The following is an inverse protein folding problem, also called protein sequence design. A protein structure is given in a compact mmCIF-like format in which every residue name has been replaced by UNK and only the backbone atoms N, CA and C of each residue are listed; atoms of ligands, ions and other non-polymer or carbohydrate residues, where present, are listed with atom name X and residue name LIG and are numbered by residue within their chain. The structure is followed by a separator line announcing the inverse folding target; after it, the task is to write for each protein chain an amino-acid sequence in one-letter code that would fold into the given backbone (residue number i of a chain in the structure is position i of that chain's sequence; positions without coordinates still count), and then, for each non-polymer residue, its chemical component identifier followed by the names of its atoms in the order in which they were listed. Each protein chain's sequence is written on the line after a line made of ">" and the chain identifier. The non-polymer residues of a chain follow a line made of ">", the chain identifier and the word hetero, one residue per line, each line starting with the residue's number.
data_IF_528338908141
#
_entry.id   IF_528338908141
#
_cell.length_a   1.000
_cell.length_b   1.000
_cell.length_c   1.000
_cell.angle_alpha   90.00
_cell.angle_beta   90.00
_cell.angle_gamma   90.00
#
_symmetry.space_group_name_H-M   'P 1'
#
loop_
_entity.id
_entity.type
_entity.pdbx_description
1 polymer ?
#
# COMPACT_ATOMS: atom_id res chain seq x y z
N UNK A 1 3.34 -18.29 26.80
CA UNK A 1 4.19 -17.78 27.74
C UNK A 1 3.43 -17.77 29.11
N UNK A 2 3.12 -18.51 29.79
CA UNK A 2 2.49 -17.89 31.35
C UNK A 2 3.99 -17.75 32.16
N UNK A 3 3.74 -16.07 32.11
CA UNK A 3 4.52 -14.92 33.15
C UNK A 3 3.39 -14.93 34.87
N UNK A 4 4.49 -15.59 35.96
CA UNK A 4 3.47 -15.61 37.04
C UNK A 4 2.62 -13.80 37.69
N UNK A 5 1.78 -13.98 37.92
CA UNK A 5 0.91 -12.92 38.02
C UNK A 5 1.80 -11.94 39.20
N UNK A 6 1.70 -10.68 38.73
CA UNK A 6 2.32 -9.57 39.61
C UNK A 6 1.30 -8.24 39.75
N UNK A 7 -0.07 -8.97 39.29
CA UNK A 7 -1.14 -7.36 39.03
C UNK A 7 -1.90 -7.69 40.35
N UNK A 8 -2.46 -7.11 41.30
CA UNK A 8 -3.38 -6.93 42.09
C UNK A 8 -4.27 -6.15 41.16
N UNK A 9 -5.78 -6.19 41.87
CA UNK A 9 -6.91 -5.22 41.08
C UNK A 9 -6.84 -4.10 40.81
N UNK A 10 -5.91 -3.14 40.84
CA UNK A 10 -5.58 -1.48 41.08
C UNK A 10 -5.54 -0.84 40.15
N UNK A 11 -4.80 -1.45 38.69
CA UNK A 11 -4.63 -1.05 37.72
C UNK A 11 -5.29 -0.77 36.65
N UNK A 12 -5.77 0.47 35.95
CA UNK A 12 -6.49 0.67 34.97
C UNK A 12 -5.89 1.44 33.31
N UNK A 13 -6.51 0.93 32.85
CA UNK A 13 -6.06 1.17 31.23
C UNK A 13 -6.44 2.79 30.69
N UNK A 14 -5.53 3.74 31.23
CA UNK A 14 -5.64 4.70 30.31
C UNK A 14 -5.88 4.80 29.19
N UNK A 15 -5.37 4.82 28.17
CA UNK A 15 -5.07 4.99 26.90
C UNK A 15 -3.98 3.64 26.73
N UNK A 16 -4.05 3.65 24.73
CA UNK A 16 -3.13 2.55 23.89
C UNK A 16 -2.78 3.74 23.12
N UNK A 17 -1.58 4.04 22.89
CA UNK A 17 -0.86 5.25 22.15
C UNK A 17 0.06 4.03 20.61
N UNK A 18 -0.94 3.90 19.56
CA UNK A 18 0.42 3.26 18.51
C UNK A 18 1.28 4.22 18.50
N UNK A 19 2.66 3.50 18.26
CA UNK A 19 3.99 4.02 17.68
C UNK A 19 4.39 3.29 16.19
N UNK A 20 5.10 4.48 15.41
CA UNK A 20 5.87 3.67 14.13
C UNK A 20 7.09 3.47 14.34
N UNK A 21 7.23 2.67 13.50
CA UNK A 21 8.95 2.14 14.09
C UNK A 21 10.02 3.12 13.83
N UNK A 22 9.69 4.19 13.13
CA UNK A 22 10.93 5.76 12.55
C UNK A 22 10.84 6.20 14.51
N UNK A 23 9.88 5.51 15.42
CA UNK A 23 10.18 6.57 16.78
C UNK A 23 10.26 5.45 17.92
N UNK A 24 10.56 4.14 17.51
CA UNK A 24 10.91 3.33 18.64
C UNK A 24 12.11 2.21 18.24
N UNK A 25 13.34 2.08 19.12
CA UNK A 25 14.45 1.29 18.73
C UNK A 25 14.26 0.01 19.85
N UNK A 26 14.76 -0.75 19.33
CA UNK A 26 15.49 -1.61 20.51
C UNK A 26 16.45 -1.69 21.02
N UNK A 27 16.63 -0.96 21.97
CA UNK A 27 18.32 -1.04 23.23
C UNK A 27 18.62 -2.08 23.70
N UNK A 28 17.71 -2.82 24.19
CA UNK A 28 18.42 -4.36 24.43
C UNK A 28 18.13 -5.74 24.58
N UNK A 29 18.11 -6.86 24.02
CA UNK A 29 17.86 -7.82 24.04
C UNK A 29 18.06 -8.75 25.31
N UNK A 30 17.40 -9.52 25.23
CA UNK A 30 17.40 -11.15 26.06
C UNK A 30 18.75 -11.73 25.89
N UNK A 31 19.68 -11.54 26.98
CA UNK A 31 21.23 -12.13 27.06
C UNK A 31 21.22 -13.57 27.82
N UNK A 32 20.29 -13.75 28.90
CA UNK A 32 20.12 -14.72 29.46
C UNK A 32 19.65 -16.13 29.13
N UNK A 33 20.38 -17.44 28.40
CA UNK A 33 20.14 -18.32 27.81
C UNK A 33 18.74 -19.40 28.44
N UNK A 34 18.70 -18.89 30.13
CA UNK A 34 17.65 -19.75 30.64
C UNK A 34 16.11 -18.88 30.64
N UNK A 35 16.34 -18.12 30.47
CA UNK A 35 14.96 -17.23 29.91
C UNK A 35 14.28 -17.83 28.55
N UNK A 36 12.98 -18.15 28.42
CA UNK A 36 12.47 -18.30 27.85
C UNK A 36 12.01 -17.66 26.39
N UNK A 37 12.73 -15.75 26.76
CA UNK A 37 12.61 -15.31 25.84
C UNK A 37 13.98 -14.89 25.51
N UNK A 38 14.97 -15.81 25.43
CA UNK A 38 16.21 -15.56 25.10
C UNK A 38 16.05 -14.88 23.48
N UNK A 39 16.89 -13.98 23.36
CA UNK A 39 17.35 -13.71 21.81
C UNK A 39 16.02 -12.18 21.54
N UNK A 40 14.85 -11.97 22.58
CA UNK A 40 14.11 -11.30 22.10
C UNK A 40 14.23 -9.95 22.97
N UNK A 41 13.47 -9.12 22.43
CA UNK A 41 13.39 -7.46 22.78
C UNK A 41 13.02 -7.24 24.48
N UNK A 42 14.31 -6.65 25.37
CA UNK A 42 13.84 -6.24 26.49
C UNK A 42 13.57 -5.06 26.96
N UNK A 43 14.07 -3.92 26.35
CA UNK A 43 14.18 -2.55 26.62
C UNK A 43 14.02 -1.92 25.52
N UNK A 44 13.13 -0.77 24.91
CA UNK A 44 12.83 -0.32 23.59
C UNK A 44 12.90 1.31 24.40
N UNK A 45 13.47 2.17 23.39
CA UNK A 45 13.46 3.44 23.61
C UNK A 45 12.71 4.29 22.78
N UNK A 46 11.69 4.85 23.08
CA UNK A 46 10.45 5.72 22.39
C UNK A 46 10.54 6.80 22.19
N UNK A 47 10.80 7.66 21.35
CA UNK A 47 10.45 8.78 21.19
C UNK A 47 8.67 9.49 21.58
N UNK A 48 9.02 10.29 22.19
CA UNK A 48 7.50 11.15 22.72
C UNK A 48 7.09 12.13 21.52
N UNK A 49 8.29 12.97 21.00
CA UNK A 49 8.45 14.18 20.16
C UNK A 49 7.14 13.91 19.31
N UNK A 50 6.59 15.05 19.78
CA UNK A 50 5.29 15.85 19.09
C UNK A 50 5.93 16.77 18.02
N UNK A 51 6.05 16.58 16.61
CA UNK A 51 6.48 17.30 16.18
C UNK A 51 5.42 18.74 15.69
N UNK A 52 5.31 19.21 16.96
CA UNK A 52 4.42 20.47 16.68
C UNK A 52 5.82 21.59 16.84
N UNK A 53 5.21 22.56 15.93
CA UNK A 53 6.26 23.58 15.73
C UNK A 53 6.35 24.80 17.32
N UNK A 54 7.57 24.63 18.60
CA UNK A 54 7.48 25.51 19.23
C UNK A 54 7.40 24.56 20.74
N UNK A 55 6.95 23.70 20.77
CA UNK A 55 7.03 23.01 22.27
C UNK A 55 8.34 21.76 21.89
N UNK A 56 9.52 21.71 22.55
CA UNK A 56 10.75 21.24 22.68
C UNK A 56 10.59 20.04 24.15
N UNK A 57 9.33 19.70 23.69
CA UNK A 57 9.13 17.81 24.94
C UNK A 57 10.24 17.14 24.57
N UNK A 58 11.60 16.68 24.70
CA UNK A 58 12.40 15.61 24.75
C UNK A 58 12.29 15.07 26.09
N UNK A 59 10.94 14.38 25.79
CA UNK A 59 10.56 13.01 26.47
C UNK A 59 11.03 11.35 26.28
N UNK A 60 12.46 11.48 25.92
CA UNK A 60 12.63 9.91 25.43
C UNK A 60 13.12 9.42 26.37
N UNK A 61 12.06 8.07 26.33
CA UNK A 61 11.80 7.15 27.61
C UNK A 61 12.40 5.35 27.09
N UNK A 62 13.41 5.55 28.16
CA UNK A 62 13.64 3.78 27.63
C UNK A 62 11.89 2.87 28.71
N UNK A 63 11.53 2.22 28.25
CA UNK A 63 10.42 1.40 28.53
C UNK A 63 10.40 -0.03 28.39
N UNK A 64 10.40 -0.88 29.32
CA UNK A 64 10.48 -2.08 29.60
C UNK A 64 9.37 -2.55 28.77
N UNK A 65 9.78 -3.85 27.99
CA UNK A 65 8.75 -4.94 26.69
C UNK A 65 7.56 -5.19 27.66
N UNK A 66 7.35 -5.07 28.84
CA UNK A 66 5.95 -5.91 29.74
C UNK A 66 4.93 -4.58 29.15
N UNK A 67 5.45 -3.17 28.84
CA UNK A 67 5.02 -2.12 28.74
C UNK A 67 4.73 -1.60 27.12
N UNK A 68 5.28 -2.55 26.09
CA UNK A 68 4.73 -2.54 24.60
C UNK A 68 4.47 -3.60 23.87
N UNK A 69 3.28 -3.83 23.14
CA UNK A 69 2.88 -4.43 22.10
C UNK A 69 3.32 -4.14 21.00
N UNK A 70 4.50 -4.87 20.99
CA UNK A 70 5.40 -5.70 19.66
C UNK A 70 5.20 -6.05 18.75
N UNK A 71 4.75 -5.28 17.61
CA UNK A 71 3.95 -5.47 16.01
C UNK A 71 4.80 -5.56 15.06
N UNK A 72 5.50 -6.90 14.64
CA UNK A 72 6.11 -7.00 13.43
C UNK A 72 5.88 -7.90 12.47
N UNK A 73 4.88 -7.52 11.19
CA UNK A 73 4.40 -7.89 10.35
C UNK A 73 5.54 -8.56 9.35
N UNK A 74 4.70 -9.49 8.24
CA UNK A 74 5.70 -9.99 7.72
C UNK A 74 7.12 -10.62 8.18
N UNK A 75 6.98 -11.31 9.10
CA UNK A 75 8.47 -12.28 9.26
C UNK A 75 9.12 -12.45 8.50
N UNK A 76 10.33 -13.04 7.85
CA UNK A 76 11.08 -13.73 7.67
C UNK A 76 12.10 -14.67 8.16
N UNK A 77 13.05 -14.26 8.71
CA UNK A 77 14.33 -14.70 9.41
C UNK A 77 14.03 -14.03 10.83
N UNK A 78 13.85 -12.86 11.19
CA UNK A 78 13.79 -12.40 12.46
C UNK A 78 12.31 -12.60 12.99
N UNK A 79 12.50 -12.61 13.92
CA UNK A 79 11.13 -12.77 14.86
C UNK A 79 10.88 -11.09 15.87
N UNK A 80 11.46 -10.24 15.47
CA UNK A 80 11.82 -8.80 15.81
C UNK A 80 11.39 -7.57 14.99
N UNK A 81 12.15 -8.32 13.09
CA UNK A 81 12.34 -7.24 12.67
C UNK A 81 11.14 -8.03 11.18
N UNK A 82 9.75 -7.08 11.04
CA UNK A 82 9.92 -7.42 9.52
C UNK A 82 9.60 -6.38 8.88
N UNK A 83 9.51 -6.90 7.31
CA UNK A 83 9.31 -6.69 6.38
C UNK A 83 8.29 -5.43 5.91
N UNK A 84 8.17 -4.49 5.56
CA UNK A 84 7.52 -3.21 4.88
C UNK A 84 6.60 -3.84 3.75
N UNK A 85 5.39 -4.14 3.98
CA UNK A 85 4.55 -4.71 3.11
C UNK A 85 4.92 -4.07 1.51
N UNK A 86 5.17 -2.46 1.47
CA UNK A 86 5.05 -1.87 0.32
C UNK A 86 6.53 -1.64 0.01
N UNK A 87 7.56 -2.67 0.45
CA UNK A 87 8.71 -2.63 0.69
C UNK A 87 9.15 -3.34 -1.69
N UNK A 88 8.92 -4.48 -1.33
CA UNK A 88 8.39 -4.98 -2.78
C UNK A 88 7.80 -4.02 -3.76
N UNK A 89 6.91 -3.33 -3.72
CA UNK A 89 6.22 -2.74 -4.87
C UNK A 89 6.55 -1.41 -4.93
N UNK A 90 7.77 -0.68 -4.30
CA UNK A 90 7.94 0.71 -3.66
C UNK A 90 8.95 1.22 -5.23
N UNK A 91 9.52 -0.01 -6.34
CA UNK A 91 9.57 0.80 -7.38
C UNK A 91 8.19 0.63 -8.42
N UNK A 92 7.87 0.19 -8.04
CA UNK A 92 6.72 0.33 -9.21
C UNK A 92 5.76 1.56 -9.00
N UNK A 93 6.00 1.67 -7.88
CA UNK A 93 4.72 3.06 -7.39
C UNK A 93 5.98 4.29 -8.23
N UNK A 94 7.08 3.99 -7.99
CA UNK A 94 7.93 5.11 -8.65
C UNK A 94 7.77 5.63 -9.98
N UNK A 95 8.08 4.08 -10.71
CA UNK A 95 7.95 3.94 -11.92
C UNK A 95 5.78 4.63 -12.76
N UNK A 96 5.22 4.51 -11.77
CA UNK A 96 3.77 5.03 -11.98
C UNK A 96 4.11 6.13 -11.49
N UNK A 97 4.31 7.00 -10.66
CA UNK A 97 4.71 8.34 -10.67
C UNK A 97 5.27 8.94 -11.46
N UNK A 98 6.46 8.51 -12.31
CA UNK A 98 7.07 8.85 -13.35
C UNK A 98 6.37 8.74 -14.96
N UNK A 99 5.82 8.24 -15.00
CA UNK A 99 4.63 7.73 -16.10
C UNK A 99 3.89 8.62 -15.57
N UNK A 100 3.34 8.79 -15.02
CA UNK A 100 1.76 10.15 -14.74
C UNK A 100 2.44 11.11 -15.60
N UNK A 101 3.89 11.83 -14.44
CA UNK A 101 4.34 12.58 -14.75
C UNK A 101 4.77 13.50 -15.90
N UNK A 102 5.21 12.22 -16.66
CA UNK A 102 5.66 12.23 -17.95
C UNK A 102 4.67 12.60 -18.96
N UNK A 103 2.80 11.68 -18.52
CA UNK A 103 1.95 11.77 -19.40
C UNK A 103 1.75 13.39 -19.82
N UNK A 104 1.51 14.02 -18.62
CA UNK A 104 1.03 15.31 -18.86
C UNK A 104 2.28 16.29 -19.53
N UNK A 105 3.47 16.20 -19.40
CA UNK A 105 4.66 16.67 -20.02
C UNK A 105 4.66 16.55 -21.78
N UNK A 106 3.94 15.01 -22.01
CA UNK A 106 4.31 14.63 -23.78
C UNK A 106 2.67 15.13 -24.47
N UNK A 107 1.40 15.53 -23.27
CA UNK A 107 0.61 15.79 -24.06
C UNK A 107 0.52 17.28 -23.86
N UNK A 108 1.41 18.02 -23.22
CA UNK A 108 1.89 19.17 -23.40
C UNK A 108 2.59 19.25 -24.95
N UNK A 109 3.89 19.06 -24.80
CA UNK A 109 4.82 18.81 -26.11
C UNK A 109 3.89 18.55 -27.35
N UNK A 110 2.47 17.70 -27.38
CA UNK A 110 2.10 17.11 -28.02
C UNK A 110 1.18 18.54 -28.84
N UNK A 111 0.74 19.46 -27.76
CA UNK A 111 0.15 20.44 -28.55
C UNK A 111 1.14 21.04 -29.54
N UNK A 112 2.29 21.24 -29.32
CA UNK A 112 3.16 21.89 -29.89
C UNK A 112 4.36 21.08 -30.45
N UNK A 113 3.74 20.92 -32.03
CA UNK A 113 4.42 19.96 -32.34
C UNK A 113 5.92 20.51 -32.99
N UNK A 114 6.96 19.84 -33.15
CA UNK A 114 8.04 20.53 -33.15
C UNK A 114 8.21 20.65 -35.10
N UNK A 115 8.89 21.71 -35.54
CA UNK A 115 9.12 21.68 -37.02
C UNK A 115 10.49 20.98 -37.50
N UNK A 116 10.29 20.46 -38.87
CA UNK A 116 11.16 20.04 -39.52
C UNK A 116 11.17 20.90 -40.24
N UNK A 117 12.41 21.95 -40.78
CA UNK A 117 12.97 22.28 -41.73
C UNK A 117 13.53 21.52 -42.72
N UNK A 118 13.11 21.16 -44.13
CA UNK A 118 13.50 21.07 -45.34
C UNK A 118 13.75 21.88 -46.17
N UNK A 119 15.18 21.52 -46.66
CA UNK A 119 15.28 22.72 -48.37
C UNK A 119 14.89 21.98 -49.03
N UNK A 120 14.33 22.32 -50.34
CA UNK A 120 13.56 22.34 -51.36
C UNK A 120 14.86 21.84 -52.05
N UNK A 121 14.87 20.50 -52.99
CA UNK A 121 15.51 19.84 -53.91
C UNK A 121 16.37 20.79 -54.80
N UNK A 122 15.91 22.24 -55.08
CA UNK A 122 16.92 23.15 -55.64
C UNK A 122 17.17 24.26 -54.83
N UNK A 123 17.61 24.31 -53.82
CA UNK A 123 17.62 24.96 -52.83
C UNK A 123 19.40 25.21 -52.23
N UNK A 124 20.37 26.27 -52.42
CA UNK A 124 21.43 26.42 -52.25
C UNK A 124 21.65 26.19 -50.65
N UNK A 125 22.80 25.65 -49.81
CA UNK A 125 22.44 25.88 -48.30
C UNK A 125 23.04 27.16 -48.11
N UNK A 126 22.46 27.29 -46.74
CA UNK A 126 22.34 29.28 -46.57
C UNK A 126 23.71 29.61 -45.75
N UNK A 127 24.30 30.44 -46.80
CA UNK A 127 25.64 31.00 -45.93
C UNK A 127 25.51 31.72 -44.52
N UNK A 128 25.88 31.47 -43.83
CA UNK A 128 26.53 32.88 -42.35
C UNK A 128 25.34 33.57 -42.10
N UNK A 129 24.73 34.43 -42.42
CA UNK A 129 23.98 35.25 -41.94
C UNK A 129 22.60 35.25 -42.13
N UNK A 130 21.96 34.44 -43.08
CA UNK A 130 20.47 33.72 -43.19
C UNK A 130 19.83 32.70 -42.02
N UNK A 131 21.21 31.97 -41.77
CA UNK A 131 20.91 30.77 -40.60
C UNK A 131 21.06 31.25 -39.30
N UNK A 132 21.26 32.72 -38.90
CA UNK A 132 21.40 33.23 -37.78
C UNK A 132 20.19 33.92 -37.53
N UNK A 133 19.54 34.66 -38.47
CA UNK A 133 17.77 35.73 -38.48
C UNK A 133 17.26 33.96 -38.91
N UNK A 134 17.22 32.72 -39.63
CA UNK A 134 16.46 31.98 -39.60
C UNK A 134 16.39 31.08 -38.08
N UNK A 135 17.18 30.88 -37.45
CA UNK A 135 17.60 30.65 -36.33
C UNK A 135 16.23 31.30 -34.93
N UNK A 136 16.83 32.43 -35.55
CA UNK A 136 16.72 34.14 -34.22
C UNK A 136 14.69 33.73 -34.48
N UNK A 137 14.37 33.70 -35.99
CA UNK A 137 12.90 33.29 -36.29
C UNK A 137 12.43 32.46 -35.68
N UNK A 138 13.20 31.04 -35.64
CA UNK A 138 12.65 29.49 -35.12
C UNK A 138 12.36 29.93 -33.49
N UNK A 139 13.50 30.36 -32.96
CA UNK A 139 13.06 30.75 -31.49
C UNK A 139 12.12 31.83 -31.26
N UNK A 140 11.88 33.17 -32.04
CA UNK A 140 10.82 33.51 -31.44
C UNK A 140 9.46 32.96 -31.98
N UNK A 141 9.51 31.89 -32.96
CA UNK A 141 8.33 31.06 -32.83
C UNK A 141 7.84 30.21 -31.70
N UNK A 142 9.00 29.64 -31.37
CA UNK A 142 9.07 29.06 -30.46
C UNK A 142 8.89 29.27 -28.84
N UNK A 143 9.87 30.37 -28.49
CA UNK A 143 9.16 31.04 -27.19
C UNK A 143 8.28 31.92 -27.00
N UNK A 144 7.24 31.86 -28.89
CA UNK A 144 6.38 33.20 -29.23
C UNK A 144 5.07 32.79 -29.33
N UNK A 145 3.90 33.34 -29.41
CA UNK A 145 2.79 32.96 -29.65
C UNK A 145 2.69 33.08 -31.57
N UNK A 146 3.84 33.68 -31.77
CA UNK A 146 3.63 33.82 -33.93
C UNK A 146 3.32 32.36 -34.32
N UNK A 147 2.77 32.21 -35.22
CA UNK A 147 1.93 31.06 -35.80
C UNK A 147 2.38 31.18 -37.47
N UNK A 148 3.11 31.77 -37.66
CA UNK A 148 3.57 31.56 -39.01
C UNK A 148 5.20 32.23 -39.14
N UNK A 149 5.85 31.79 -40.54
CA UNK A 149 7.06 31.78 -40.32
C UNK A 149 7.39 32.00 -41.66
N UNK A 150 7.72 33.28 -41.95
CA UNK A 150 8.41 33.27 -43.50
C UNK A 150 9.60 33.04 -44.35
N UNK A 151 9.84 31.65 -44.61
CA UNK A 151 11.14 31.42 -44.94
C UNK A 151 11.05 31.13 -46.54
N UNK A 152 12.11 31.33 -47.66
CA UNK A 152 12.04 31.70 -49.12
C UNK A 152 12.53 30.03 -48.87
N UNK A 153 12.19 29.00 -50.01
CA UNK A 153 12.43 27.79 -50.89
C UNK A 153 12.98 26.60 -49.66
N UNK A 154 12.33 26.97 -48.25
CA UNK A 154 12.22 25.65 -47.49
C UNK A 154 10.53 25.52 -47.37
N UNK A 155 10.71 24.02 -46.91
CA UNK A 155 9.16 23.25 -46.96
C UNK A 155 9.09 23.19 -44.92
N UNK A 156 8.39 23.30 -44.86
CA UNK A 156 7.95 23.29 -43.16
C UNK A 156 7.14 21.74 -43.15
N UNK A 157 7.68 20.91 -42.71
CA UNK A 157 7.11 19.35 -42.46
C UNK A 157 6.80 19.77 -40.80
N UNK A 158 5.67 19.35 -40.07
CA UNK A 158 5.31 19.25 -38.78
C UNK A 158 5.88 18.35 -38.97
N UNK A 159 6.39 17.88 -37.53
CA UNK A 159 6.86 16.63 -36.88
C UNK A 159 5.84 16.17 -36.02
N UNK A 160 4.58 15.93 -36.75
CA UNK A 160 3.56 15.26 -35.69
C UNK A 160 4.05 14.30 -34.48
N UNK A 161 3.94 14.87 -33.40
CA UNK A 161 4.30 14.03 -32.56
C UNK A 161 3.12 12.76 -32.09
N UNK A 162 3.99 11.60 -32.29
CA UNK A 162 2.87 10.55 -31.90
C UNK A 162 2.36 10.46 -30.59
N UNK A 163 1.28 11.11 -29.99
CA UNK A 163 1.00 10.90 -28.46
C UNK A 163 0.37 9.52 -27.85
N UNK A 164 1.83 8.75 -27.47
CA UNK A 164 0.93 7.69 -26.83
C UNK A 164 0.32 7.70 -25.63
N UNK A 165 -0.84 7.09 -25.88
CA UNK A 165 -1.70 6.68 -24.66
C UNK A 165 -1.14 6.46 -23.47
N UNK A 166 -1.13 6.51 -22.28
CA UNK A 166 -0.15 5.90 -20.60
C UNK A 166 -0.81 5.23 -20.76
N UNK A 167 -2.27 5.50 -20.65
CA UNK A 167 -3.33 4.35 -20.00
C UNK A 167 -2.73 2.65 -19.91
N UNK A 168 -2.69 2.15 -20.93
CA UNK A 168 -2.04 0.64 -20.90
C UNK A 168 -1.04 0.75 -20.25
N UNK A 169 -0.02 1.43 -19.87
CA UNK A 169 1.58 1.27 -19.08
C UNK A 169 0.92 1.35 -18.06
N UNK A 170 -0.14 2.45 -17.33
CA UNK A 170 -0.46 2.56 -15.92
C UNK A 170 -1.22 1.27 -15.41
N UNK A 171 -1.94 0.64 -16.34
CA UNK A 171 -2.95 -0.78 -15.92
C UNK A 171 -1.69 -1.50 -15.76
N UNK A 172 -0.53 -1.68 -16.54
CA UNK A 172 0.61 -2.67 -16.83
C UNK A 172 0.98 -2.59 -15.30
N UNK A 173 1.80 -1.46 -14.95
CA UNK A 173 1.77 -1.34 -13.40
C UNK A 173 1.61 -1.65 -12.22
N UNK A 174 -0.37 -1.30 -12.56
CA UNK A 174 -0.86 -1.51 -11.35
C UNK A 174 -1.23 -3.02 -11.48
N UNK A 175 -1.56 -3.83 -12.36
CA UNK A 175 -1.41 -5.16 -12.45
C UNK A 175 -0.07 -6.27 -11.71
N UNK A 176 1.21 -5.16 -12.18
CA UNK A 176 2.44 -5.76 -11.34
C UNK A 176 2.32 -5.51 -10.06
N UNK A 177 1.69 -4.50 -9.50
CA UNK A 177 1.46 -3.96 -7.87
C UNK A 177 0.53 -5.24 -6.93
N UNK A 178 -0.64 -5.50 -7.81
CA UNK A 178 -1.33 -6.43 -7.54
C UNK A 178 -1.18 -7.75 -7.73
N UNK A 179 -0.42 -8.01 -8.57
CA UNK A 179 0.28 -9.96 -8.64
C UNK A 179 1.27 -9.97 -7.51
N UNK A 180 2.12 -8.71 -7.20
CA UNK A 180 3.61 -8.65 -6.35
C UNK A 180 2.61 -9.08 -4.57
N UNK A 181 1.24 -8.24 -4.50
CA UNK A 181 1.04 -8.13 -3.11
C UNK A 181 -0.03 -9.48 -3.11
N UNK A 182 -0.22 -10.04 -4.06
CA UNK A 182 -1.63 -11.06 -4.26
C UNK A 182 -3.25 -10.79 -4.25
N UNK A 183 -3.25 -9.22 -4.15
CA UNK A 183 -4.54 -8.73 -4.25
C UNK A 183 -5.44 -8.83 -6.18
N UNK A 184 -6.44 -9.12 -5.64
CA UNK A 184 -7.26 -9.22 -7.16
C UNK A 184 -7.37 -7.68 -7.93
N UNK A 185 -7.07 -7.30 -9.14
CA UNK A 185 -6.74 -6.42 -9.19
C UNK A 185 -8.44 -5.37 -9.31
N UNK A 186 -9.17 -6.11 -9.69
CA UNK A 186 -10.77 -5.81 -9.59
C UNK A 186 -11.10 -4.81 -8.26
N UNK A 187 -10.60 -5.84 -7.17
CA UNK A 187 -10.55 -5.48 -5.61
C UNK A 187 -9.60 -3.92 -5.35
N UNK A 188 -8.40 -4.15 -5.84
CA UNK A 188 -7.34 -3.17 -5.53
C UNK A 188 -7.98 -1.63 -6.10
N UNK A 189 -8.59 -1.88 -6.91
CA UNK A 189 -8.88 -0.54 -8.16
C UNK A 189 -10.70 0.33 -7.12
N UNK A 190 -11.23 -0.81 -6.34
CA UNK A 190 -12.49 -0.56 -5.64
C UNK A 190 -13.23 -0.08 -6.55
N UNK A 191 -14.70 0.68 -5.86
CA UNK A 191 -16.22 0.49 -6.18
C UNK A 191 -17.13 0.14 -7.61
N UNK A 192 -16.12 0.84 -8.69
CA UNK A 192 -16.94 0.79 -10.17
C UNK A 192 -16.52 -0.86 -10.69
N UNK A 193 -15.31 -1.11 -10.42
CA UNK A 193 -15.08 -2.60 -11.16
C UNK A 193 -15.58 -4.19 -10.25
N UNK A 194 -16.15 -3.44 -8.79
CA UNK A 194 -16.48 -4.25 -7.19
C UNK A 194 -18.27 -5.15 -7.78
N UNK A 195 -18.55 -3.95 -8.19
CA UNK A 195 -20.04 -5.01 -8.86
C UNK A 195 -19.75 -5.97 -9.63
N UNK A 196 -18.44 -5.89 -10.80
CA UNK A 196 -18.19 -6.75 -11.99
C UNK A 196 -17.06 -7.93 -11.09
N UNK A 197 -16.64 -8.01 -9.76
CA UNK A 197 -15.88 -8.65 -9.13
C UNK A 197 -16.41 -9.76 -8.86
N UNK A 198 -15.57 -11.29 -9.61
CA UNK A 198 -16.46 -12.29 -9.80
C UNK A 198 -16.61 -12.74 -8.43
N UNK A 199 -17.71 -13.58 -7.74
CA UNK A 199 -18.03 -14.27 -6.64
C UNK A 199 -16.43 -14.97 -6.24
N UNK A 200 -15.75 -15.31 -7.39
CA UNK A 200 -14.47 -15.98 -6.86
C UNK A 200 -13.08 -15.39 -6.37
N UNK A 201 -13.51 -14.19 -7.27
CA UNK A 201 -12.11 -13.04 -6.65
C UNK A 201 -12.65 -12.54 -5.42
N UNK A 202 -14.03 -11.98 -4.99
CA UNK A 202 -14.30 -12.17 -3.58
C UNK A 202 -13.91 -13.63 -2.59
N UNK A 203 -14.36 -14.71 -2.72
CA UNK A 203 -13.83 -16.10 -1.96
C UNK A 203 -12.56 -15.99 -1.84
N UNK A 204 -11.87 -15.82 -2.66
CA UNK A 204 -10.54 -16.03 -2.84
C UNK A 204 -9.46 -14.62 -2.10
N UNK A 205 -10.16 -13.61 -2.09
CA UNK A 205 -9.39 -12.80 -0.65
C UNK A 205 -10.13 -12.76 0.20
N UNK A 206 -11.40 -13.30 0.76
CA UNK A 206 -11.90 -13.83 1.77
C UNK A 206 -10.57 -14.79 2.63
N UNK A 207 -10.56 -15.88 1.64
CA UNK A 207 -9.93 -16.88 2.26
C UNK A 207 -8.38 -16.24 3.26
N UNK A 208 -7.82 -15.29 1.93
CA UNK A 208 -6.78 -14.33 2.67
C UNK A 208 -6.73 -13.97 3.72
N UNK A 209 -7.59 -12.95 3.92
CA UNK A 209 -8.12 -12.36 5.27
C UNK A 209 -8.10 -12.94 6.28
N UNK A 210 -9.18 -14.25 6.14
CA UNK A 210 -9.25 -15.46 6.98
C UNK A 210 -7.71 -15.79 7.46
N UNK A 211 -7.18 -15.97 6.62
CA UNK A 211 -5.75 -16.83 7.00
C UNK A 211 -5.10 -15.65 7.62
N UNK A 212 -5.28 -14.72 7.51
CA UNK A 212 -4.34 -13.66 8.17
C UNK A 212 -4.95 -13.19 9.32
N UNK A 213 -5.90 -13.07 10.01
CA UNK A 213 -6.96 -13.19 11.08
C UNK A 213 -6.54 -14.74 11.71
N UNK A 214 -6.36 -15.78 11.67
CA UNK A 214 -6.46 -16.92 12.50
C UNK A 214 -4.55 -17.27 12.40
N UNK A 215 -3.44 -16.76 11.19
CA UNK A 215 -2.17 -16.92 11.91
C UNK A 215 -1.50 -15.73 12.39
N UNK A 216 -2.06 -14.98 12.06
CA UNK A 216 -1.41 -13.76 12.49
C UNK A 216 -1.99 -12.91 13.58
N UNK A 217 -2.92 -12.09 13.34
CA UNK A 217 -3.57 -11.37 13.83
C UNK A 217 -4.39 -11.65 15.52
N UNK A 218 -4.55 -13.30 15.36
CA UNK A 218 -5.68 -13.87 16.66
C UNK A 218 -3.89 -14.10 17.37
N UNK A 219 -2.78 -15.01 17.12
CA UNK A 219 -2.30 -15.60 18.05
C UNK A 219 -1.52 -14.03 18.73
N UNK A 220 -0.74 -13.23 17.76
CA UNK A 220 0.39 -12.58 17.47
C UNK A 220 0.09 -11.34 18.23
N UNK A 221 -1.13 -11.06 18.00
CA UNK A 221 -1.74 -9.09 18.60
C UNK A 221 -2.72 -9.41 20.00
N UNK A 222 -4.02 -10.54 18.99
CA UNK A 222 -4.74 -10.13 19.97
C UNK A 222 -4.73 -11.35 21.56
N UNK A 223 -4.16 -12.35 21.39
CA UNK A 223 -3.49 -13.25 22.51
C UNK A 223 -3.08 -12.54 23.30
N UNK A 224 -1.47 -11.75 22.66
CA UNK A 224 -0.61 -11.44 23.31
C UNK A 224 -1.46 -10.32 23.75
N UNK A 225 -1.97 -9.39 23.28
CA UNK A 225 -2.85 -8.18 23.62
C UNK A 225 -3.53 -8.96 25.40
N UNK A 226 -4.60 -9.42 25.10
CA UNK A 226 -5.70 -9.53 26.36
C UNK A 226 -4.51 -10.76 27.25
N UNK A 227 -3.76 -11.56 26.74
CA UNK A 227 -2.88 -12.27 27.77
C UNK A 227 -1.79 -11.62 28.95
N UNK A 228 -1.80 -10.44 27.94
CA UNK A 228 -0.53 -8.85 29.19
C UNK A 228 -2.27 -8.21 30.26
N UNK A 229 -3.01 -7.80 30.14
CA UNK A 229 -4.28 -7.16 30.17
C UNK A 229 -4.54 -7.79 31.33
N UNK A 230 -4.25 -9.43 31.44
CA UNK A 230 -5.01 -10.07 32.78
C UNK A 230 -3.49 -10.17 33.14
N UNK A 231 -2.42 -10.05 32.84
CA UNK A 231 -1.24 -10.10 33.79
C UNK A 231 -1.22 -9.09 34.54
N UNK A 232 -1.30 -7.91 34.23
CA UNK A 232 -1.51 -6.34 34.83
C UNK A 232 -2.94 -6.52 36.13
N UNK A 233 -3.83 -7.36 35.70
CA UNK A 233 -4.86 -7.08 36.43
C UNK A 233 -5.86 -5.99 35.52
N UNK A 234 -5.88 -5.98 34.77
CA UNK A 234 -7.05 -5.14 33.97
C UNK A 234 -8.13 -6.01 33.24
N UNK A 235 -7.93 -7.37 33.16
CA UNK A 235 -8.61 -8.09 32.78
C UNK A 235 -9.03 -9.24 33.62
N UNK A 236 -9.79 -9.51 33.75
CA UNK A 236 -10.23 -10.65 34.97
C UNK A 236 -9.87 -12.08 34.48
N UNK A 237 -9.38 -13.01 35.19
CA UNK A 237 -8.93 -14.13 34.20
C UNK A 237 -10.06 -15.33 33.99
N UNK A 238 -9.93 -16.04 32.82
CA UNK A 238 -10.79 -16.87 32.83
C UNK A 238 -11.58 -17.79 33.45
N UNK A 239 -12.84 -17.85 33.58
CA UNK A 239 -13.61 -18.64 34.74
C UNK A 239 -12.76 -20.13 34.00
N UNK A 240 -12.57 -20.47 32.93
CA UNK A 240 -12.61 -21.76 32.65
C UNK A 240 -10.88 -22.07 32.68
N UNK A 241 -9.99 -20.58 32.38
CA UNK A 241 -8.67 -20.69 32.19
C UNK A 241 -8.35 -20.92 30.40
N UNK A 242 -9.33 -20.71 29.74
CA UNK A 242 -9.18 -20.16 28.03
C UNK A 242 -9.97 -19.31 27.81
N UNK A 243 -9.73 -18.49 26.72
CA UNK A 243 -10.45 -17.74 26.19
C UNK A 243 -10.29 -18.08 24.41
N UNK A 244 -11.54 -17.98 23.31
CA UNK A 244 -11.45 -18.02 22.35
C UNK A 244 -11.50 -16.67 21.81
N UNK A 245 -11.06 -16.64 20.50
CA UNK A 245 -11.16 -15.48 20.07
C UNK A 245 -11.88 -16.12 18.36
N UNK A 246 -13.10 -15.34 18.32
CA UNK A 246 -14.00 -15.59 17.19
C UNK A 246 -13.95 -14.71 16.16
N UNK A 247 -13.28 -15.08 14.83
CA UNK A 247 -13.22 -13.63 13.96
C UNK A 247 -15.25 -14.25 13.15
N UNK A 248 -15.80 -13.04 12.54
CA UNK A 248 -17.02 -12.95 12.03
C UNK A 248 -16.87 -13.92 10.51
N UNK A 249 -17.68 -14.54 10.09
CA UNK A 249 -18.09 -15.56 8.78
C UNK A 249 -17.64 -14.37 7.89
N UNK A 250 -16.04 -14.21 6.89
CA UNK A 250 -16.40 -13.54 5.70
C UNK A 250 -16.72 -14.31 4.53
N UNK A 251 -17.12 -15.25 4.53
CA UNK A 251 -17.98 -15.97 3.59
C UNK A 251 -19.34 -15.95 4.14
N UNK A 252 -19.86 -15.20 4.81
CA UNK A 252 -21.44 -15.75 4.67
C UNK A 252 -22.17 -15.34 3.94
N UNK A 253 -22.87 -15.79 3.08
CA UNK A 253 -23.57 -15.95 2.06
C UNK A 253 -24.41 -14.93 2.86
N UNK A 254 -24.96 -14.11 1.62
CA UNK A 254 -26.10 -13.13 1.87
C UNK A 254 -27.40 -13.71 2.73
N UNK A 255 -28.30 -13.47 3.19
CA UNK A 255 -29.36 -13.42 3.92
C UNK A 255 -30.73 -14.42 1.93
N UNK A 256 -30.27 -13.76 1.22
CA UNK A 256 -30.76 -14.13 -0.02
C UNK A 256 -29.92 -15.38 -0.66
N UNK A 257 -29.29 -15.97 -0.15
CA UNK A 257 -28.38 -17.23 -0.91
C UNK A 257 -28.69 -17.95 -0.11
N UNK A 258 -28.71 -17.80 1.59
CA UNK A 258 -28.89 -18.49 2.31
C UNK A 258 -30.78 -19.11 1.49
N UNK A 259 -31.37 -18.20 2.12
CA UNK A 259 -32.92 -18.45 1.45
C UNK A 259 -33.19 -19.52 -0.02
N UNK A 260 -32.18 -19.46 -1.25
CA UNK A 260 -32.11 -19.92 -2.00
C UNK A 260 -31.63 -21.14 -2.41
N UNK A 261 -30.61 -21.63 -1.18
CA UNK A 261 -29.69 -22.86 -0.56
C UNK A 261 -30.72 -23.90 -0.05
N UNK A 262 -31.46 -22.67 0.72
CA UNK A 262 -33.07 -23.46 1.38
C UNK A 262 -33.83 -24.02 0.83
N UNK A 263 -34.38 -22.83 -0.58
CA UNK A 263 -35.44 -23.17 -1.41
C UNK A 263 -34.89 -24.25 -2.45
N UNK A 264 -33.43 -24.62 -2.68
CA UNK A 264 -33.72 -25.88 -3.63
C UNK A 264 -33.20 -26.92 -2.78
N UNK A 265 -32.57 -26.82 -1.78
CA UNK A 265 -32.61 -28.27 -0.81
C UNK A 265 -34.58 -28.79 -0.30
N UNK A 266 -35.30 -27.60 -0.46
CA UNK A 266 -36.69 -28.04 -0.17
C UNK A 266 -37.63 -28.33 -1.40
N UNK A 267 -36.93 -28.15 -2.36
CA UNK A 267 -37.22 -28.39 -3.71
C UNK A 267 -36.84 -29.92 -4.40
N UNK A 268 -36.10 -30.30 -4.00
CA UNK A 268 -34.89 -31.48 -3.88
C UNK A 268 -35.61 -32.62 -3.42
N UNK A 269 -36.16 -32.01 -1.58
CA UNK A 269 -37.23 -33.23 -0.68
C UNK A 269 -38.54 -33.37 -1.40
N UNK A 270 -38.72 -32.15 -2.05
CA UNK A 270 -40.34 -32.22 -2.75
C UNK A 270 -39.97 -33.44 -4.01
N UNK A 271 -39.27 -33.19 -4.68
CA UNK A 271 -38.84 -33.76 -5.98
C UNK A 271 -38.72 -35.43 -5.54
N UNK A 272 -38.09 -35.71 -4.15
CA UNK A 272 -37.47 -36.73 -3.91
C UNK A 272 -38.88 -37.81 -3.00
N UNK A 273 -40.09 -36.85 -2.37
CA UNK A 273 -41.00 -37.08 -1.90
C UNK A 273 -42.10 -37.59 -2.91
N UNK A 274 -42.33 -36.70 -4.01
CA UNK A 274 -43.13 -37.21 -5.41
C UNK A 274 -42.66 -37.71 -6.31
N UNK A 275 -41.45 -38.60 -6.14
CA UNK A 275 -40.66 -39.98 -7.31
C UNK A 275 -40.95 -41.12 -6.47
#
# INVERSE_FOLDING_TARGET
>A
VTGKKTGNNKYELLYLRPFDESVVTVKTKEIDITSPRYGLPKTYFVNFKDNSPGVISTESKVIHWTRILHVADNREISEIYGVPRMKSVYNRLLDLRKIVAGSGEMFWKGGFPGMALKLGDNASAPVGDDLTAVRAQIKDYQDGLQRWLAIENVDIQELKPQIADPEPHIKTQLQYICATLGIPYRIFLGSEAAHLASTEDKDTWNKRIARRQEEYVSPMLIRLSIDRLIIFGVLPEPKEGEYFIQWPDLGALGEKEIAEIAGKKTEALAKYVAG
#
